data_IF_252424303189
#
_entry.id   IF_252424303189
#
_cell.length_a   1.000
_cell.length_b   1.000
_cell.length_c   1.000
_cell.angle_alpha   90.00
_cell.angle_beta   90.00
_cell.angle_gamma   90.00
#
_symmetry.space_group_name_H-M   'P 1'
#
loop_
_entity.id
_entity.type
_entity.pdbx_description
1 polymer ?
#
# COMPACT_ATOMS: atom_id res chain seq x y z
N UNK A 1 -41.56 -0.38 -50.06
CA UNK A 1 -41.90 -1.44 -51.60
C UNK A 1 -40.16 -2.03 -51.70
N UNK A 2 -40.02 -2.99 -51.22
CA UNK A 2 -39.57 -4.48 -51.93
C UNK A 2 -38.49 -3.99 -53.06
N UNK A 3 -37.84 -5.03 -52.88
CA UNK A 3 -37.64 -6.69 -52.81
C UNK A 3 -36.48 -7.38 -52.04
N UNK A 4 -37.27 -8.76 -51.15
CA UNK A 4 -36.49 -9.77 -51.48
C UNK A 4 -35.02 -10.10 -52.24
N UNK A 5 -33.77 -11.03 -51.87
CA UNK A 5 -33.42 -11.83 -52.81
C UNK A 5 -32.55 -12.74 -52.30
N UNK A 6 -33.07 -14.30 -52.07
CA UNK A 6 -32.04 -15.16 -51.26
C UNK A 6 -31.77 -15.94 -51.69
N UNK A 7 -30.19 -16.13 -51.19
CA UNK A 7 -29.76 -17.52 -51.43
C UNK A 7 -28.61 -18.01 -52.25
N UNK A 8 -27.30 -18.17 -52.02
CA UNK A 8 -26.06 -18.89 -53.05
C UNK A 8 -25.56 -19.72 -51.79
N UNK A 9 -25.62 -21.43 -51.69
CA UNK A 9 -24.53 -22.52 -50.93
C UNK A 9 -23.40 -21.90 -51.50
N UNK A 10 -22.32 -21.79 -50.63
CA UNK A 10 -20.73 -22.29 -51.11
C UNK A 10 -20.25 -23.33 -49.97
N UNK A 11 -19.88 -24.51 -50.34
CA UNK A 11 -19.09 -25.23 -49.42
C UNK A 11 -17.87 -24.98 -50.37
N UNK A 12 -17.11 -24.83 -49.00
CA UNK A 12 -15.32 -24.64 -49.10
C UNK A 12 -15.15 -25.19 -47.68
N UNK A 13 -14.24 -26.10 -47.82
CA UNK A 13 -13.33 -26.83 -45.96
C UNK A 13 -12.57 -25.94 -46.69
N UNK A 14 -12.01 -25.29 -44.91
CA UNK A 14 -10.74 -25.18 -44.24
C UNK A 14 -10.90 -26.13 -42.81
N UNK A 15 -10.22 -27.27 -42.78
CA UNK A 15 -9.42 -27.32 -42.42
C UNK A 15 -8.92 -26.96 -40.68
N UNK A 16 -8.69 -27.94 -40.06
CA UNK A 16 -8.87 -27.38 -38.87
C UNK A 16 -7.89 -26.07 -38.40
N UNK A 17 -8.47 -24.80 -37.34
CA UNK A 17 -8.02 -24.08 -36.54
C UNK A 17 -7.96 -24.60 -35.43
N UNK A 18 -6.91 -25.58 -34.78
CA UNK A 18 -6.56 -25.85 -33.23
C UNK A 18 -7.68 -24.82 -31.97
N UNK A 19 -7.80 -25.31 -31.38
CA UNK A 19 -8.35 -24.47 -30.22
C UNK A 19 -6.60 -24.63 -29.29
N UNK A 20 -6.04 -23.20 -29.64
CA UNK A 20 -5.22 -22.73 -28.87
C UNK A 20 -6.27 -22.22 -27.37
N UNK A 21 -6.08 -23.16 -26.58
CA UNK A 21 -6.10 -22.86 -25.07
C UNK A 21 -5.51 -21.07 -24.72
N UNK A 22 -6.81 -19.87 -24.55
CA UNK A 22 -5.73 -18.61 -24.35
C UNK A 22 -5.59 -19.08 -23.04
N UNK A 23 -4.10 -18.62 -23.21
CA UNK A 23 -3.60 -18.58 -22.20
C UNK A 23 -4.05 -16.92 -21.62
N UNK A 24 -5.05 -17.18 -20.54
CA UNK A 24 -5.77 -16.30 -19.37
C UNK A 24 -4.35 -15.71 -18.57
N UNK A 25 -3.56 -14.92 -19.29
CA UNK A 25 -2.91 -14.13 -18.33
C UNK A 25 -4.19 -13.34 -17.36
N UNK A 26 -3.95 -14.05 -16.47
CA UNK A 26 -4.22 -13.47 -15.03
C UNK A 26 -3.65 -12.55 -14.84
N UNK A 27 -3.57 -11.37 -15.12
CA UNK A 27 -2.83 -9.82 -14.25
C UNK A 27 -3.81 -9.78 -13.10
N UNK A 28 -2.87 -10.46 -12.22
CA UNK A 28 -2.78 -10.49 -10.61
C UNK A 28 -2.64 -8.70 -10.50
N UNK A 29 -4.01 -8.07 -10.36
CA UNK A 29 -3.64 -6.77 -10.63
C UNK A 29 -2.76 -6.58 -9.09
N UNK A 30 -1.52 -6.49 -9.82
CA UNK A 30 -0.71 -5.61 -8.49
C UNK A 30 -0.48 -4.46 -8.06
N UNK A 31 -1.55 -4.04 -6.94
CA UNK A 31 -2.16 -3.23 -6.24
C UNK A 31 -0.62 -3.90 -5.08
N UNK A 32 0.63 -4.42 -5.65
CA UNK A 32 1.71 -4.27 -4.74
C UNK A 32 2.25 -3.16 -4.14
N UNK A 33 1.58 -1.88 -3.76
CA UNK A 33 2.69 -0.22 -3.55
C UNK A 33 3.22 -0.88 -2.03
N UNK A 34 3.25 -2.35 -1.08
CA UNK A 34 3.74 -2.03 -0.10
C UNK A 34 4.11 -3.52 0.50
N UNK A 35 3.61 -4.89 -0.04
CA UNK A 35 3.65 -5.85 0.49
C UNK A 35 5.01 -6.68 -0.06
N UNK A 36 6.30 -6.73 1.00
CA UNK A 36 7.22 -7.73 0.83
C UNK A 36 6.65 -9.02 0.80
N UNK A 37 7.22 -10.04 -0.42
CA UNK A 37 6.60 -11.47 -0.66
C UNK A 37 6.95 -11.92 0.74
N UNK A 38 8.11 -12.13 2.22
CA UNK A 38 8.46 -12.57 3.01
C UNK A 38 7.74 -11.99 4.01
N UNK A 39 7.28 -11.26 4.23
CA UNK A 39 6.43 -10.34 5.74
C UNK A 39 5.03 -11.02 5.85
N UNK A 40 4.64 -10.82 6.80
CA UNK A 40 3.07 -11.14 7.12
C UNK A 40 2.41 -10.85 6.95
N UNK A 41 1.08 -10.91 7.13
CA UNK A 41 -0.20 -10.17 6.51
C UNK A 41 -0.54 -9.08 7.02
N UNK A 42 -0.78 -8.32 6.51
CA UNK A 42 -0.65 -6.94 6.83
C UNK A 42 -1.85 -6.45 7.86
N UNK A 43 -1.66 -5.51 8.78
CA UNK A 43 -2.78 -5.09 9.83
C UNK A 43 -3.18 -4.13 9.30
N UNK A 44 -4.39 -3.22 8.70
CA UNK A 44 -4.66 -2.00 8.76
C UNK A 44 -4.80 -0.95 10.29
N UNK A 45 -4.49 -0.05 10.21
CA UNK A 45 -4.80 0.55 11.55
C UNK A 45 -4.60 2.11 11.21
N UNK A 46 -5.11 2.57 12.40
CA UNK A 46 -5.45 4.01 12.56
C UNK A 46 -4.16 4.71 13.28
N UNK A 47 -3.43 5.09 13.18
CA UNK A 47 -2.05 6.10 13.45
C UNK A 47 -2.20 7.68 13.86
N UNK A 48 -1.80 8.47 14.50
CA UNK A 48 -2.02 9.91 14.90
C UNK A 48 -0.79 9.82 14.54
N UNK A 49 -0.01 11.24 14.09
CA UNK A 49 1.33 12.09 14.15
C UNK A 49 1.39 13.37 14.64
N UNK A 50 2.17 13.63 15.31
CA UNK A 50 1.77 14.94 16.09
C UNK A 50 2.82 15.95 15.02
N UNK A 51 2.68 17.44 15.20
CA UNK A 51 2.88 18.09 14.36
C UNK A 51 4.69 19.04 14.60
N UNK A 52 4.85 18.69 15.97
CA UNK A 52 6.11 18.59 16.10
C UNK A 52 7.13 16.82 15.79
N UNK A 53 7.79 16.79 15.79
CA UNK A 53 9.12 15.86 15.95
C UNK A 53 10.12 15.87 17.38
N UNK A 54 10.07 14.57 17.96
CA UNK A 54 11.16 14.55 18.77
C UNK A 54 12.21 14.15 18.69
N UNK A 55 13.08 15.16 19.41
CA UNK A 55 14.85 15.23 19.09
C UNK A 55 15.29 13.61 19.75
N UNK A 56 16.15 13.18 19.47
CA UNK A 56 16.44 12.03 20.07
C UNK A 56 18.17 12.23 19.77
N UNK A 57 19.17 11.48 21.02
CA UNK A 57 20.30 11.17 20.63
C UNK A 57 20.88 9.50 21.15
N UNK A 58 20.81 9.10 19.78
CA UNK A 58 21.58 7.30 19.68
C UNK A 58 23.16 7.74 19.17
N UNK A 59 23.59 7.25 18.72
CA UNK A 59 24.92 6.94 17.92
C UNK A 59 24.92 8.54 17.20
N UNK A 60 24.18 9.36 17.25
CA UNK A 60 23.91 10.77 16.44
C UNK A 60 22.36 11.11 17.07
N UNK A 61 22.63 12.56 17.05
CA UNK A 61 21.48 13.39 17.11
C UNK A 61 20.32 12.93 15.59
N UNK A 62 19.44 12.57 15.82
CA UNK A 62 18.37 13.03 14.99
C UNK A 62 16.73 12.89 15.65
N UNK A 63 16.05 13.33 14.36
CA UNK A 63 14.37 13.93 14.64
C UNK A 63 13.41 12.37 14.56
N UNK A 64 12.74 12.07 14.99
CA UNK A 64 12.01 11.21 15.13
C UNK A 64 10.42 11.50 15.52
N UNK A 65 9.41 10.31 14.46
CA UNK A 65 8.16 10.86 14.28
C UNK A 65 7.57 10.68 16.12
N UNK A 66 6.29 11.61 16.16
CA UNK A 66 5.78 10.88 17.87
C UNK A 66 4.46 10.65 17.07
N UNK A 67 4.11 9.45 17.28
CA UNK A 67 3.04 8.53 17.18
C UNK A 67 1.94 8.12 18.06
N UNK A 68 0.88 7.79 18.24
CA UNK A 68 0.25 7.38 19.27
C UNK A 68 -1.02 6.69 18.51
N UNK A 69 -1.69 5.91 19.07
CA UNK A 69 -2.77 4.30 18.51
C UNK A 69 -4.26 5.39 18.26
N UNK A 70 -4.23 5.54 19.60
CA UNK A 70 -5.60 6.82 19.68
C UNK A 70 -5.25 8.36 20.42
N UNK A 71 -6.31 8.87 20.39
CA UNK A 71 -6.33 10.36 20.66
C UNK A 71 -6.13 10.51 22.24
N UNK A 72 -6.36 9.20 23.18
CA UNK A 72 -6.19 8.93 24.66
C UNK A 72 -5.05 8.84 24.86
N UNK A 73 -4.19 8.21 24.27
CA UNK A 73 -2.96 7.69 24.34
C UNK A 73 -1.77 8.53 24.32
N UNK A 74 -1.02 8.30 25.31
CA UNK A 74 0.38 9.03 25.34
C UNK A 74 1.44 9.11 23.89
N UNK A 75 1.71 10.32 23.63
CA UNK A 75 2.70 10.05 22.65
C UNK A 75 3.80 8.69 22.72
N UNK A 76 4.49 8.16 21.40
CA UNK A 76 5.56 7.47 21.80
C UNK A 76 6.58 7.62 20.45
N UNK A 77 7.56 8.04 20.49
CA UNK A 77 8.97 7.82 19.24
C UNK A 77 8.62 6.37 18.16
N UNK A 78 8.55 6.80 17.23
CA UNK A 78 8.45 6.13 16.16
C UNK A 78 9.89 5.89 15.50
N UNK A 79 10.45 4.85 15.81
CA UNK A 79 11.50 4.96 15.47
C UNK A 79 11.82 4.44 13.86
N UNK A 80 11.26 3.96 13.27
CA UNK A 80 10.86 3.11 12.02
C UNK A 80 10.98 4.16 10.90
N UNK A 81 9.90 5.01 11.08
CA UNK A 81 9.31 5.91 10.11
C UNK A 81 7.96 5.06 9.31
N UNK A 82 7.36 5.93 8.68
CA UNK A 82 5.98 5.06 7.77
C UNK A 82 6.88 5.41 6.18
N UNK A 83 6.71 4.47 5.66
CA UNK A 83 7.43 3.88 4.16
C UNK A 83 5.95 4.69 3.32
N UNK A 84 6.71 5.82 2.71
CA UNK A 84 5.59 6.22 1.84
C UNK A 84 5.14 7.97 2.20
N UNK A 85 5.32 8.09 3.65
CA UNK A 85 4.18 9.43 4.35
C UNK A 85 5.76 10.14 4.43
N UNK A 86 5.72 11.64 3.88
CA UNK A 86 6.44 12.55 3.71
C UNK A 86 5.88 13.34 5.23
N UNK A 87 6.70 13.42 6.09
CA UNK A 87 6.46 14.10 7.36
C UNK A 87 6.54 15.89 6.85
N UNK A 88 6.08 16.48 7.31
CA UNK A 88 6.23 18.09 7.43
C UNK A 88 5.58 18.44 8.53
N UNK A 89 6.31 19.37 9.62
CA UNK A 89 5.86 20.05 10.72
C UNK A 89 5.04 20.84 10.54
N UNK A 90 4.72 21.06 11.86
CA UNK A 90 3.26 22.25 11.75
C UNK A 90 1.96 21.66 11.77
N UNK A 91 1.64 20.00 10.79
CA UNK A 91 0.81 19.22 10.61
C UNK A 91 0.57 18.11 11.74
N UNK A 92 -0.79 18.23 11.78
CA UNK A 92 -1.64 17.08 13.07
C UNK A 92 -1.82 16.14 11.94
N UNK A 93 -1.52 15.00 11.72
CA UNK A 93 -1.50 13.68 10.76
C UNK A 93 -2.75 12.95 11.51
N UNK A 94 -4.12 11.79 10.71
CA UNK A 94 -4.33 11.21 10.87
C UNK A 94 -4.30 9.93 10.02
N UNK A 95 -3.92 8.85 10.29
CA UNK A 95 -3.05 8.26 8.97
C UNK A 95 -3.94 6.66 8.97
N UNK A 96 -3.93 6.23 8.14
CA UNK A 96 -4.17 4.56 7.70
C UNK A 96 -3.09 4.42 7.82
N UNK A 97 -2.67 3.13 7.81
CA UNK A 97 -1.23 2.11 8.05
C UNK A 97 -1.46 1.08 7.59
N UNK A 98 -0.56 0.26 6.97
CA UNK A 98 -0.35 -1.56 7.31
C UNK A 98 0.83 -1.58 7.58
N UNK A 99 0.38 -2.24 8.89
CA UNK A 99 1.50 -3.03 9.78
C UNK A 99 1.83 -4.34 9.14
N UNK A 100 3.41 -4.36 9.44
CA UNK A 100 3.62 -5.69 8.40
C UNK A 100 4.63 -6.45 9.25
N UNK A 101 4.79 -7.43 9.56
CA UNK A 101 5.18 -8.23 10.71
C UNK A 101 6.67 -8.61 9.47
N UNK A 102 7.66 -8.11 9.76
CA UNK A 102 8.84 -8.22 8.66
C UNK A 102 9.64 -9.74 9.65
N UNK A 103 9.57 -10.26 8.30
CA UNK A 103 10.21 -11.66 8.23
C UNK A 103 11.95 -11.51 8.52
N UNK A 104 12.92 -11.99 9.64
CA UNK A 104 14.14 -12.23 9.97
C UNK A 104 14.25 -10.34 9.91
N UNK A 105 14.33 -9.81 10.46
CA UNK A 105 14.58 -8.67 11.02
C UNK A 105 15.84 -8.12 11.39
N UNK A 106 16.83 -7.29 10.63
CA UNK A 106 18.17 -7.15 11.43
C UNK A 106 18.31 -7.17 12.71
N UNK A 107 19.20 -7.20 13.25
CA UNK A 107 19.86 -7.19 14.55
C UNK A 107 19.11 -6.22 15.27
N UNK A 108 19.49 -5.31 14.93
CA UNK A 108 19.28 -4.15 15.32
C UNK A 108 17.59 -2.95 14.63
N UNK A 109 17.00 -3.79 13.89
CA UNK A 109 16.30 -3.58 13.49
C UNK A 109 14.62 -3.34 13.66
N UNK A 110 13.79 -2.53 13.44
CA UNK A 110 12.48 -2.83 14.04
C UNK A 110 12.11 -4.37 13.12
N UNK A 111 11.18 -5.03 13.75
CA UNK A 111 10.33 -6.19 13.53
C UNK A 111 8.99 -5.92 13.07
N UNK A 112 8.76 -4.37 12.99
CA UNK A 112 7.68 -3.31 12.36
C UNK A 112 7.72 -3.21 11.75
N UNK A 113 7.09 -2.83 10.64
CA UNK A 113 7.47 -1.96 9.18
C UNK A 113 5.74 -1.14 9.28
N UNK A 114 5.71 -0.24 8.70
CA UNK A 114 4.76 0.48 8.25
C UNK A 114 4.56 1.26 7.12
N UNK A 115 3.81 0.73 6.32
CA UNK A 115 3.23 1.63 5.17
C UNK A 115 2.06 2.22 5.08
N UNK A 116 2.21 3.85 4.64
CA UNK A 116 1.27 4.44 4.61
C UNK A 116 0.06 3.92 3.20
N UNK A 117 -0.62 3.52 3.69
CA UNK A 117 -2.00 3.42 2.74
C UNK A 117 -2.84 4.28 2.47
N UNK A 118 -3.31 5.80 3.01
CA UNK A 118 -3.74 7.07 3.17
C UNK A 118 -3.32 7.93 4.22
N UNK A 119 -3.40 9.10 3.81
CA UNK A 119 -4.25 10.13 4.47
C UNK A 119 -5.25 10.05 4.87
N UNK A 120 -5.79 10.13 6.39
CA UNK A 120 -7.48 10.40 6.75
C UNK A 120 -7.68 11.76 6.88
N UNK A 121 -6.86 12.34 7.64
CA UNK A 121 -6.61 14.01 8.09
C UNK A 121 -5.36 14.69 7.66
N UNK A 122 -5.39 15.72 7.69
CA UNK A 122 -4.20 16.72 7.89
C UNK A 122 -4.33 18.12 8.18
N UNK A 123 -4.32 18.44 9.25
CA UNK A 123 -4.46 19.61 9.90
C UNK A 123 -3.51 21.03 10.46
N UNK A 124 -3.55 21.93 9.84
CA UNK A 124 -2.10 22.52 10.41
C UNK A 124 -2.61 23.30 11.99
N UNK A 125 -1.72 23.21 12.22
CA UNK A 125 -1.59 23.32 13.58
C UNK A 125 -0.82 25.03 14.15
N UNK A 126 -1.79 25.77 14.14
CA UNK A 126 -1.70 27.69 13.98
C UNK A 126 -1.38 28.15 15.73
#
# INVERSE_FOLDING_TARGET
>A
MNRKTRTLVGAAVIAGVTLLAGCQTDAAATDARGARAADGRPVTKIVYVAPQAARCTGVAPMDYLQVRGSPAEPWSLGYAGIEGFAYQPGYDYVLEVDEYRVAQPPADGSSIRWVLKRIVERRAVN
#
